data_IF_354922841512
#
_entry.id   IF_354922841512
#
_cell.length_a   1.000
_cell.length_b   1.000
_cell.length_c   1.000
_cell.angle_alpha   90.00
_cell.angle_beta   90.00
_cell.angle_gamma   90.00
#
_symmetry.space_group_name_H-M   'P 1'
#
loop_
_entity.id
_entity.type
_entity.pdbx_description
1 polymer ?
#
# COMPACT_ATOMS: atom_id res chain seq x y z
N UNK A 1 30.96 19.89 24.43
CA UNK A 1 32.51 19.84 24.04
C UNK A 1 32.60 18.10 24.39
N UNK A 2 32.96 17.62 23.59
CA UNK A 2 33.71 17.18 22.59
C UNK A 2 33.49 16.92 21.38
N UNK A 3 33.62 17.49 19.95
CA UNK A 3 33.29 16.98 18.58
C UNK A 3 34.46 15.82 18.08
N UNK A 4 33.92 15.22 17.28
CA UNK A 4 34.63 15.09 16.02
C UNK A 4 34.89 13.46 15.34
N UNK A 5 34.68 13.45 14.31
CA UNK A 5 33.57 12.46 13.61
C UNK A 5 34.06 11.35 12.67
N UNK A 6 33.19 10.33 12.46
CA UNK A 6 34.15 9.46 11.35
C UNK A 6 32.51 9.50 10.16
N UNK A 7 33.45 9.76 8.94
CA UNK A 7 33.17 9.70 7.43
C UNK A 7 33.31 8.57 7.26
N UNK A 8 32.25 7.96 6.67
CA UNK A 8 31.90 7.14 5.37
C UNK A 8 30.79 7.02 4.82
N UNK A 9 30.94 7.44 3.06
CA UNK A 9 29.57 7.15 2.17
C UNK A 9 29.11 6.18 1.98
N UNK A 10 27.76 5.54 2.69
CA UNK A 10 26.79 4.59 2.36
C UNK A 10 26.36 4.83 1.31
N UNK A 11 26.14 4.49 0.13
CA UNK A 11 25.27 4.62 -1.38
C UNK A 11 23.96 4.16 -1.00
N UNK A 12 23.44 5.42 -0.48
CA UNK A 12 21.87 5.06 -0.42
C UNK A 12 21.09 5.12 -2.04
N UNK A 13 21.12 3.95 -2.36
CA UNK A 13 20.08 4.29 -4.27
C UNK A 13 18.41 4.59 -3.53
N UNK A 14 18.50 6.00 -2.87
CA UNK A 14 17.20 6.39 -3.20
C UNK A 14 17.31 7.00 -4.91
N UNK A 15 16.03 6.73 -5.13
CA UNK A 15 15.76 7.71 -6.17
C UNK A 15 15.22 9.19 -5.51
N UNK A 16 16.14 9.80 -6.25
CA UNK A 16 15.82 11.17 -6.16
C UNK A 16 14.92 11.49 -7.40
N UNK A 17 14.08 12.39 -7.03
CA UNK A 17 13.41 13.11 -8.20
C UNK A 17 14.28 14.62 -8.04
N UNK A 18 15.47 14.06 -9.36
CA UNK A 18 15.94 15.69 -9.53
C UNK A 18 15.14 16.06 -10.70
N UNK A 19 14.56 17.69 -10.55
CA UNK A 19 13.88 18.17 -11.42
C UNK A 19 15.15 18.45 -11.88
N UNK A 20 15.26 18.08 -13.58
CA UNK A 20 15.86 18.38 -14.45
C UNK A 20 15.28 19.70 -15.02
N UNK A 21 15.20 21.09 -14.93
CA UNK A 21 15.26 21.99 -15.51
C UNK A 21 15.96 22.05 -17.10
N UNK A 22 14.52 21.88 -17.98
CA UNK A 22 15.04 22.21 -19.11
C UNK A 22 15.14 23.19 -19.53
N UNK A 23 16.29 24.08 -20.09
CA UNK A 23 16.15 25.24 -20.57
C UNK A 23 15.19 25.65 -21.68
N UNK A 24 15.03 27.02 -21.69
CA UNK A 24 13.92 27.61 -22.37
C UNK A 24 14.51 27.93 -24.28
N UNK A 25 14.19 26.70 -24.37
CA UNK A 25 14.20 25.86 -25.72
C UNK A 25 12.97 25.39 -26.16
N UNK A 26 12.36 26.59 -27.22
CA UNK A 26 10.76 26.26 -27.68
C UNK A 26 10.86 25.55 -29.02
N UNK A 27 11.02 23.97 -28.79
CA UNK A 27 10.65 23.15 -29.71
C UNK A 27 9.50 23.39 -30.11
N UNK A 28 9.36 24.47 -31.71
CA UNK A 28 8.00 23.86 -32.79
C UNK A 28 8.86 23.17 -33.95
N UNK A 29 7.60 21.79 -33.33
CA UNK A 29 7.02 20.96 -34.70
C UNK A 29 6.28 21.42 -35.70
N UNK A 30 6.62 21.77 -36.69
CA UNK A 30 6.34 22.62 -38.08
C UNK A 30 5.94 21.12 -38.60
N UNK A 31 4.40 21.21 -39.18
CA UNK A 31 3.79 19.76 -39.61
C UNK A 31 4.10 19.44 -40.95
N UNK A 32 5.46 20.35 -41.78
CA UNK A 32 5.50 20.08 -42.96
C UNK A 32 6.61 19.94 -43.58
N UNK A 33 7.35 19.21 -43.09
CA UNK A 33 9.09 18.52 -43.67
C UNK A 33 9.33 17.10 -42.67
N UNK A 34 9.36 16.11 -43.74
CA UNK A 34 10.65 15.45 -43.64
C UNK A 34 11.33 14.95 -42.61
N UNK A 35 11.21 13.85 -41.75
CA UNK A 35 11.89 13.91 -40.42
C UNK A 35 13.80 14.09 -40.80
N UNK A 36 14.34 15.12 -39.96
CA UNK A 36 15.44 15.18 -39.80
C UNK A 36 15.40 14.58 -38.20
N UNK A 37 15.96 13.26 -38.45
CA UNK A 37 16.32 12.54 -37.22
C UNK A 37 17.83 13.28 -36.53
N UNK A 38 17.41 13.73 -35.57
CA UNK A 38 18.45 14.54 -34.79
C UNK A 38 18.97 12.73 -34.05
N UNK A 39 20.03 12.39 -33.90
CA UNK A 39 21.25 11.30 -32.85
C UNK A 39 21.20 11.71 -31.38
N UNK A 40 20.04 11.74 -30.79
CA UNK A 40 20.27 11.17 -29.52
C UNK A 40 20.63 10.19 -29.37
N UNK A 41 21.43 10.47 -28.56
CA UNK A 41 22.54 8.97 -28.31
C UNK A 41 21.45 8.02 -27.40
N UNK A 42 21.34 7.11 -27.79
CA UNK A 42 20.40 6.34 -26.78
C UNK A 42 20.59 5.38 -25.83
N UNK A 43 22.18 5.05 -26.40
CA UNK A 43 23.18 4.19 -25.42
C UNK A 43 23.26 4.22 -23.91
N UNK A 44 22.84 5.36 -23.47
CA UNK A 44 22.42 5.41 -21.81
C UNK A 44 21.24 4.95 -21.13
N UNK A 45 19.89 4.88 -22.39
CA UNK A 45 18.73 4.72 -21.88
C UNK A 45 18.30 3.29 -22.10
N UNK A 46 18.83 2.57 -21.89
CA UNK A 46 18.59 1.17 -22.15
C UNK A 46 17.67 0.10 -21.21
N UNK A 47 17.97 0.87 -20.34
CA UNK A 47 17.02 0.23 -18.58
C UNK A 47 15.82 0.15 -18.33
N UNK A 48 14.85 1.49 -18.71
CA UNK A 48 13.80 1.48 -18.00
C UNK A 48 12.49 2.37 -18.69
N UNK A 49 11.40 1.23 -18.87
CA UNK A 49 10.29 1.98 -19.65
C UNK A 49 9.75 3.44 -18.92
N UNK A 50 10.16 4.55 -19.75
CA UNK A 50 10.06 5.59 -19.32
C UNK A 50 8.98 5.97 -19.75
N UNK A 51 7.84 6.50 -19.19
CA UNK A 51 6.75 7.43 -19.70
C UNK A 51 6.74 8.84 -19.77
N UNK A 52 6.99 9.21 -20.91
CA UNK A 52 6.85 11.22 -20.43
C UNK A 52 5.41 11.76 -21.62
N UNK A 53 5.20 12.33 -20.58
CA UNK A 53 3.93 13.42 -21.42
C UNK A 53 4.47 14.30 -21.81
N UNK A 54 4.32 14.84 -22.97
CA UNK A 54 4.20 15.93 -24.14
C UNK A 54 3.15 16.78 -24.01
N UNK A 55 3.07 18.18 -23.23
CA UNK A 55 1.87 19.03 -23.87
C UNK A 55 2.39 20.27 -24.67
N UNK A 56 1.30 20.19 -25.79
CA UNK A 56 1.46 21.62 -26.84
C UNK A 56 0.18 21.65 -27.02
N UNK A 57 -0.30 22.89 -26.75
CA UNK A 57 -1.22 23.66 -27.20
C UNK A 57 -2.57 23.02 -27.17
N UNK A 58 -3.33 22.61 -26.15
CA UNK A 58 -3.91 21.78 -25.71
C UNK A 58 -4.28 19.65 -26.25
N UNK A 59 -3.15 19.66 -26.95
CA UNK A 59 -2.69 18.00 -26.90
C UNK A 59 -1.67 17.58 -26.14
N UNK A 60 -2.13 16.45 -25.06
CA UNK A 60 -1.15 15.58 -24.48
C UNK A 60 -0.98 14.35 -25.21
N UNK A 61 0.31 13.61 -25.44
CA UNK A 61 0.41 12.54 -25.74
C UNK A 61 1.75 11.86 -24.80
N UNK A 62 1.05 10.52 -24.77
CA UNK A 62 2.04 9.95 -24.17
C UNK A 62 3.18 9.01 -25.23
N UNK A 63 4.22 9.04 -24.94
CA UNK A 63 5.31 8.73 -25.59
C UNK A 63 5.89 7.09 -24.78
N UNK A 64 5.68 6.08 -25.57
CA UNK A 64 6.22 4.99 -24.92
C UNK A 64 7.64 4.71 -25.76
N UNK A 65 8.61 4.36 -25.13
CA UNK A 65 9.68 3.57 -25.98
C UNK A 65 10.06 2.43 -25.69
N UNK A 66 9.60 1.49 -26.42
CA UNK A 66 10.45 0.19 -25.93
C UNK A 66 11.89 -0.59 -26.72
N UNK A 67 12.33 -1.35 -26.00
CA UNK A 67 13.54 -2.05 -25.85
C UNK A 67 14.02 -1.93 -27.51
N UNK A 68 13.55 -1.88 -28.55
CA UNK A 68 13.46 -2.08 -30.00
C UNK A 68 13.63 -0.61 -30.24
N UNK A 69 13.69 0.21 -29.57
CA UNK A 69 13.61 1.79 -30.35
C UNK A 69 12.48 2.13 -31.00
N UNK A 70 11.35 1.16 -30.80
CA UNK A 70 10.10 1.84 -31.44
C UNK A 70 9.73 2.81 -30.62
N UNK A 71 9.29 3.92 -31.14
CA UNK A 71 8.45 5.14 -30.62
C UNK A 71 6.66 5.09 -30.89
N UNK A 72 6.04 4.88 -29.90
CA UNK A 72 4.09 5.19 -29.95
C UNK A 72 4.13 6.28 -29.50
N UNK A 73 3.59 7.07 -30.08
CA UNK A 73 2.68 8.17 -29.56
C UNK A 73 1.03 8.05 -29.40
N UNK A 74 1.07 7.78 -28.44
CA UNK A 74 -0.28 8.01 -28.39
C UNK A 74 -0.86 9.20 -27.93
N UNK A 75 -2.27 9.73 -28.64
CA UNK A 75 -2.45 10.97 -28.13
C UNK A 75 -3.30 10.99 -27.91
N UNK A 76 -3.86 11.26 -26.47
CA UNK A 76 -4.86 11.18 -25.35
C UNK A 76 -5.90 12.27 -26.15
N UNK A 77 -7.41 12.20 -25.59
CA UNK A 77 -8.14 13.21 -26.01
C UNK A 77 -7.81 14.20 -25.11
N UNK A 78 -8.20 15.44 -25.30
CA UNK A 78 -8.24 17.10 -24.75
C UNK A 78 -9.08 16.39 -22.39
N UNK A 79 -8.31 15.75 -21.96
CA UNK A 79 -8.69 15.72 -20.39
C UNK A 79 -8.76 17.26 -19.85
N UNK A 80 -8.62 18.09 -20.36
CA UNK A 80 -8.62 19.22 -19.62
C UNK A 80 -9.77 19.58 -18.88
N UNK A 81 -10.96 19.48 -19.52
CA UNK A 81 -12.26 19.61 -19.38
C UNK A 81 -13.35 18.69 -18.46
N UNK A 82 -12.20 17.53 -17.93
CA UNK A 82 -12.04 16.43 -17.22
C UNK A 82 -12.14 17.34 -15.44
N UNK A 83 -10.07 17.65 -15.71
CA UNK A 83 -10.45 18.02 -14.60
C UNK A 83 -10.70 18.96 -14.26
N UNK A 84 -10.65 20.39 -14.44
CA UNK A 84 -11.83 21.50 -14.36
C UNK A 84 -13.44 20.96 -14.17
N UNK A 85 -13.91 19.80 -14.62
CA UNK A 85 -15.50 19.31 -14.46
C UNK A 85 -14.68 18.66 -12.72
N UNK A 86 -14.06 17.81 -12.39
CA UNK A 86 -13.58 17.51 -10.67
C UNK A 86 -13.32 18.13 -9.96
N UNK A 87 -13.15 19.50 -10.57
CA UNK A 87 -12.64 20.41 -9.71
C UNK A 87 -13.91 21.59 -9.37
N UNK A 88 -14.51 21.66 -9.62
CA UNK A 88 -16.05 22.32 -10.03
C UNK A 88 -17.32 21.16 -9.76
N UNK A 89 -17.26 19.99 -9.36
CA UNK A 89 -18.22 19.03 -9.18
C UNK A 89 -17.90 17.81 -7.85
N UNK A 90 -17.85 18.87 -6.71
CA UNK A 90 -16.81 17.57 -5.68
C UNK A 90 -18.00 16.38 -5.47
N UNK A 91 -18.67 16.21 -5.93
CA UNK A 91 -19.69 15.29 -5.53
C UNK A 91 -19.36 14.39 -6.51
N UNK A 92 -18.84 14.76 -8.12
CA UNK A 92 -18.64 13.40 -9.12
C UNK A 92 -17.03 13.23 -8.46
N UNK A 93 -16.15 14.36 -8.17
CA UNK A 93 -15.16 13.82 -7.81
C UNK A 93 -14.71 12.89 -6.91
N UNK A 94 -15.77 13.20 -5.49
CA UNK A 94 -15.80 12.20 -4.65
C UNK A 94 -16.31 10.67 -5.06
N UNK A 95 -17.47 10.51 -6.03
CA UNK A 95 -17.75 9.36 -6.38
C UNK A 95 -16.58 8.79 -7.16
N UNK A 96 -15.91 9.65 -8.13
CA UNK A 96 -14.36 8.83 -8.79
C UNK A 96 -13.19 8.70 -7.95
N UNK A 97 -13.27 9.08 -7.27
CA UNK A 97 -11.99 9.04 -6.50
C UNK A 97 -11.95 7.76 -5.40
N UNK A 98 -13.36 7.65 -4.93
CA UNK A 98 -14.20 6.70 -3.88
C UNK A 98 -14.02 4.90 -4.55
N UNK A 99 -13.88 5.24 -5.70
CA UNK A 99 -13.33 3.64 -6.88
C UNK A 99 -12.09 3.72 -7.19
N UNK A 100 -10.82 4.50 -7.00
CA UNK A 100 -10.09 4.25 -7.38
C UNK A 100 -9.29 4.25 -5.75
N UNK A 101 -7.87 3.04 -6.58
CA UNK A 101 -6.84 2.71 -5.34
C UNK A 101 -6.44 3.79 -5.27
N UNK A 102 -5.26 4.27 -3.80
CA UNK A 102 -4.80 5.30 -3.70
C UNK A 102 -3.54 5.52 -3.97
N UNK A 103 -3.22 4.55 -4.88
CA UNK A 103 -1.96 4.60 -6.00
C UNK A 103 -2.71 5.54 -7.15
N UNK A 104 -3.69 5.70 -7.38
CA UNK A 104 -4.42 6.51 -8.47
C UNK A 104 -4.69 7.78 -8.34
N UNK A 105 -5.53 7.98 -7.06
CA UNK A 105 -5.62 9.09 -6.20
C UNK A 105 -4.41 9.90 -6.26
N UNK A 106 -2.84 9.22 -5.77
CA UNK A 106 -1.92 10.01 -6.12
C UNK A 106 -1.34 10.55 -6.74
N UNK A 107 -1.55 9.88 -8.48
CA UNK A 107 -1.41 9.72 -9.42
C UNK A 107 -1.94 11.11 -10.14
N UNK A 108 -3.51 11.22 -9.75
CA UNK A 108 -4.80 12.43 -9.83
C UNK A 108 -3.82 13.77 -9.47
N UNK A 109 -3.46 13.23 -7.45
CA UNK A 109 -2.74 14.57 -7.30
C UNK A 109 -1.60 14.87 -7.84
N UNK A 110 -0.53 14.64 -8.57
CA UNK A 110 0.21 14.62 -9.14
C UNK A 110 -0.04 15.61 -10.39
N UNK A 111 -1.00 15.46 -10.79
CA UNK A 111 -1.60 16.59 -12.41
C UNK A 111 -1.92 18.00 -12.49
N UNK A 112 -2.01 18.20 -10.63
CA UNK A 112 -2.15 19.80 -10.15
C UNK A 112 -2.36 20.37 -8.95
N UNK A 113 -2.01 21.45 -8.40
CA UNK A 113 -2.30 22.27 -7.47
C UNK A 113 -3.40 21.74 -6.67
N UNK A 114 -4.31 21.97 -7.68
CA UNK A 114 -6.12 22.48 -7.01
C UNK A 114 -6.48 20.64 -6.69
N UNK A 115 -6.05 19.46 -7.45
CA UNK A 115 -6.46 18.48 -7.26
C UNK A 115 -5.45 17.65 -5.95
N UNK A 116 -4.13 18.66 -6.13
CA UNK A 116 -3.51 17.57 -4.68
C UNK A 116 -4.31 18.26 -3.57
N UNK A 117 -4.43 19.33 -3.96
CA UNK A 117 -5.43 19.81 -2.51
C UNK A 117 -6.35 19.31 -2.19
N UNK A 118 -7.51 19.29 -2.84
CA UNK A 118 -8.31 18.87 -3.13
C UNK A 118 -8.84 17.13 -2.47
N UNK A 119 -7.95 16.94 -3.08
CA UNK A 119 -7.57 15.10 -2.65
C UNK A 119 -6.93 14.95 -1.58
N UNK A 120 -6.08 16.03 -0.60
CA UNK A 120 -5.47 15.78 0.67
C UNK A 120 -6.04 14.87 1.50
N UNK A 121 -6.89 14.57 1.79
CA UNK A 121 -8.16 13.75 2.68
C UNK A 121 -8.46 13.15 2.69
N UNK A 122 -7.86 12.14 1.09
CA UNK A 122 -9.03 10.65 0.69
C UNK A 122 -8.27 9.85 1.43
N UNK A 123 -7.46 9.83 2.11
CA UNK A 123 -7.12 8.66 2.91
C UNK A 123 -7.64 8.66 4.21
N UNK A 124 -8.05 10.23 4.60
CA UNK A 124 -8.53 10.46 6.22
C UNK A 124 -9.83 9.69 5.69
N UNK A 125 -10.30 10.11 4.61
CA UNK A 125 -12.25 10.07 4.43
C UNK A 125 -12.45 8.57 4.72
N UNK A 126 -11.54 7.77 4.09
CA UNK A 126 -11.55 6.45 3.76
C UNK A 126 -11.45 5.37 5.01
N UNK A 127 -10.24 5.76 6.03
CA UNK A 127 -9.86 5.64 7.13
C UNK A 127 -11.50 5.74 8.19
N UNK A 128 -11.71 6.99 8.67
CA UNK A 128 -12.59 7.11 9.00
C UNK A 128 -13.84 6.59 8.76
N UNK A 129 -14.38 6.24 7.38
CA UNK A 129 -15.04 5.09 6.92
C UNK A 129 -15.22 3.64 7.23
N UNK A 130 -14.08 3.37 7.48
CA UNK A 130 -13.49 2.10 7.73
C UNK A 130 -13.60 1.71 9.11
N UNK A 131 -13.14 2.83 10.21
CA UNK A 131 -12.94 2.45 11.21
C UNK A 131 -14.45 3.22 12.05
N UNK A 132 -15.10 4.41 11.62
CA UNK A 132 -15.89 4.68 12.38
C UNK A 132 -17.56 3.54 12.74
N UNK A 133 -17.58 2.41 12.24
CA UNK A 133 -18.32 1.55 12.28
C UNK A 133 -17.62 0.62 13.90
N UNK A 134 -16.52 0.81 13.92
CA UNK A 134 -16.35 0.61 15.71
C UNK A 134 -15.77 1.17 16.56
N UNK A 135 -15.14 2.58 16.09
CA UNK A 135 -15.06 3.36 16.97
C UNK A 135 -15.73 4.93 16.77
N UNK A 136 -16.32 5.74 17.54
CA UNK A 136 -17.00 6.75 17.53
C UNK A 136 -15.77 7.61 17.19
N UNK A 137 -14.92 7.84 17.98
CA UNK A 137 -13.98 8.51 17.72
C UNK A 137 -12.54 8.01 16.87
N UNK A 138 -12.12 8.20 16.17
CA UNK A 138 -11.46 7.28 15.38
C UNK A 138 -10.21 7.89 15.20
N UNK A 139 -10.11 9.45 15.77
CA UNK A 139 -8.24 9.90 16.02
C UNK A 139 -8.17 9.36 17.18
N UNK A 140 -9.06 8.68 18.32
CA UNK A 140 -8.59 8.04 19.31
C UNK A 140 -8.09 7.03 19.27
N UNK A 141 -8.79 6.24 18.51
CA UNK A 141 -8.27 4.82 17.99
C UNK A 141 -7.23 4.88 17.20
N UNK A 142 -6.95 5.94 16.23
CA UNK A 142 -5.46 5.91 15.48
C UNK A 142 -4.16 6.38 16.43
N UNK A 143 -4.66 7.53 17.97
CA UNK A 143 -3.84 7.61 18.50
C UNK A 143 -3.68 6.39 19.54
N UNK A 144 -4.37 5.39 20.00
CA UNK A 144 -4.21 4.03 20.23
C UNK A 144 -3.27 3.30 19.84
N UNK A 145 -3.23 2.75 18.02
CA UNK A 145 -2.35 2.59 17.94
C UNK A 145 -0.86 2.71 17.83
N UNK A 146 -0.79 3.96 17.63
CA UNK A 146 0.25 4.99 18.04
C UNK A 146 0.89 4.79 19.08
N UNK A 147 0.44 4.54 20.41
CA UNK A 147 0.95 4.52 21.39
C UNK A 147 1.26 3.28 21.93
N UNK A 148 0.56 2.07 21.78
CA UNK A 148 0.81 0.61 21.62
C UNK A 148 1.45 0.00 20.76
N UNK A 149 1.70 1.02 19.55
CA UNK A 149 2.58 0.42 18.54
C UNK A 149 2.04 -1.07 18.03
N UNK A 150 0.66 -0.98 17.25
CA UNK A 150 -0.01 -1.77 17.10
C UNK A 150 -0.46 -1.51 15.89
N UNK A 151 -0.63 -2.29 14.74
CA UNK A 151 -1.36 -2.20 13.09
C UNK A 151 -2.27 -2.87 13.01
N UNK A 152 -3.29 -2.03 12.16
CA UNK A 152 -4.24 -2.77 11.49
C UNK A 152 -3.60 -3.89 10.26
N UNK A 153 -4.29 -4.27 9.95
CA UNK A 153 -3.75 -5.25 9.00
C UNK A 153 -5.15 -6.00 7.64
N UNK A 154 -4.74 -6.89 7.08
CA UNK A 154 -5.78 -7.61 6.70
C UNK A 154 -6.44 -6.96 5.33
N UNK A 155 -8.20 -7.43 5.39
CA UNK A 155 -8.83 -7.26 4.48
C UNK A 155 -9.60 -6.05 5.00
N UNK A 156 -9.57 -4.78 6.00
CA UNK A 156 -9.95 -3.64 6.51
C UNK A 156 -8.48 -3.06 5.46
N UNK A 157 -7.73 -3.31 5.47
CA UNK A 157 -6.42 -2.47 4.97
C UNK A 157 -6.12 -2.49 3.60
N UNK A 158 -6.67 -3.30 3.17
CA UNK A 158 -7.08 -3.91 1.76
C UNK A 158 -7.85 -2.97 1.08
N UNK A 159 -8.88 -2.70 2.03
CA UNK A 159 -10.45 -2.21 1.62
C UNK A 159 -10.18 -0.52 1.17
N UNK A 160 -9.39 0.23 2.45
CA UNK A 160 -9.18 1.45 2.43
C UNK A 160 -7.42 1.59 1.07
N UNK A 161 -7.16 0.55 0.61
CA UNK A 161 -5.95 0.98 -0.36
C UNK A 161 -6.35 1.04 -2.05
N UNK A 162 -7.70 -0.30 -2.13
CA UNK A 162 -8.35 -0.60 -3.02
C UNK A 162 -9.15 -0.95 -3.13
N UNK A 163 -10.55 0.25 -2.93
CA UNK A 163 -11.93 0.02 -2.97
C UNK A 163 -12.69 -0.87 -3.79
N UNK A 164 -13.94 -1.66 -3.82
CA UNK A 164 -14.10 -2.40 -4.76
C UNK A 164 -15.47 -2.53 -4.05
N UNK A 165 -16.81 -3.47 -4.68
CA UNK A 165 -17.61 -4.21 -4.53
C UNK A 165 -18.12 -4.77 -3.39
N UNK A 166 -16.96 -4.89 -2.07
CA UNK A 166 -16.78 -5.76 -1.28
C UNK A 166 -16.52 -4.91 -0.23
N UNK A 167 -16.81 -5.65 1.75
CA UNK A 167 -16.70 -4.60 2.69
C UNK A 167 -15.96 -6.00 3.19
N UNK A 168 -15.01 -5.26 4.43
CA UNK A 168 -14.28 -6.21 5.35
C UNK A 168 -15.27 -6.32 6.83
N UNK A 169 -15.82 -7.71 6.94
CA UNK A 169 -16.45 -7.88 7.68
C UNK A 169 -16.04 -7.53 9.41
N UNK A 170 -14.60 -7.75 9.74
CA UNK A 170 -13.89 -7.34 10.74
C UNK A 170 -13.08 -6.98 10.16
N UNK A 171 -12.08 -6.59 11.67
CA UNK A 171 -10.92 -5.34 11.97
C UNK A 171 -9.97 -6.75 12.66
N UNK A 172 -8.76 -6.51 11.64
CA UNK A 172 -7.50 -7.55 11.87
C UNK A 172 -6.43 -6.06 12.97
N UNK A 173 -6.30 -6.38 14.58
CA UNK A 173 -5.12 -5.67 14.86
C UNK A 173 -3.73 -6.61 15.41
N UNK A 174 -2.87 -6.04 15.08
CA UNK A 174 -1.80 -6.80 15.65
C UNK A 174 -0.41 -6.25 16.77
N UNK A 175 -0.38 -6.47 17.53
CA UNK A 175 0.14 -5.99 18.60
C UNK A 175 1.32 -6.59 19.08
N UNK A 176 2.70 -6.21 19.93
CA UNK A 176 3.38 -7.05 20.78
C UNK A 176 2.94 -6.90 22.01
N UNK A 177 3.51 -8.30 22.68
CA UNK A 177 3.10 -8.27 24.43
C UNK A 177 2.95 -7.27 25.43
N UNK A 178 4.08 -6.61 25.54
CA UNK A 178 4.64 -4.98 25.90
C UNK A 178 3.64 -4.27 26.04
N UNK A 179 2.73 -4.26 24.50
CA UNK A 179 1.18 -3.20 24.65
C UNK A 179 -0.20 -3.84 24.66
N UNK A 180 0.02 -4.79 24.17
CA UNK A 180 -1.32 -5.90 24.69
C UNK A 180 -2.47 -5.18 25.12
N UNK A 181 -1.87 -5.10 26.63
CA UNK A 181 -2.83 -4.59 27.79
C UNK A 181 -3.14 -2.93 27.37
N UNK A 182 -2.35 -2.27 26.79
CA UNK A 182 -3.48 -0.83 26.87
C UNK A 182 -4.33 -0.89 24.96
N UNK A 183 -3.99 -2.30 24.02
CA UNK A 183 -5.18 -2.06 23.37
C UNK A 183 -6.14 -2.45 23.84
N UNK A 184 -6.30 -3.88 24.59
CA UNK A 184 -7.43 -4.14 25.52
C UNK A 184 -8.07 -3.42 26.20
N UNK A 185 -7.57 -2.91 26.97
CA UNK A 185 -8.34 -1.83 27.50
C UNK A 185 -9.54 -0.72 26.76
N UNK A 186 -8.57 -0.49 26.03
CA UNK A 186 -9.05 0.43 24.76
C UNK A 186 -10.45 0.00 24.32
N UNK A 187 -10.25 -1.34 23.58
CA UNK A 187 -11.33 -2.26 23.19
C UNK A 187 -12.54 -2.67 24.39
N UNK A 188 -12.12 -2.67 25.24
CA UNK A 188 -13.59 -3.07 26.87
C UNK A 188 -13.67 -1.36 26.94
N UNK A 189 -13.03 -0.36 27.10
CA UNK A 189 -13.87 1.00 27.20
C UNK A 189 -14.69 1.41 26.33
N UNK A 190 -14.08 0.89 24.93
CA UNK A 190 -15.43 1.15 23.50
C UNK A 190 -16.72 0.47 23.89
N UNK A 191 -17.02 -0.72 24.95
CA UNK A 191 -18.18 -1.27 24.86
C UNK A 191 -17.45 -2.92 24.28
N UNK A 192 -16.59 -3.33 23.66
CA UNK A 192 -16.40 -4.64 23.10
C UNK A 192 -16.07 -5.69 24.08
N UNK A 193 -16.45 -6.56 23.92
CA UNK A 193 -16.38 -8.04 24.88
C UNK A 193 -15.94 -9.11 24.19
N UNK A 194 -14.79 -9.66 25.19
CA UNK A 194 -14.01 -10.54 24.53
C UNK A 194 -15.11 -11.92 24.38
N UNK A 195 -15.12 -13.00 23.07
CA UNK A 195 -16.50 -13.41 23.56
C UNK A 195 -15.89 -15.13 23.58
N UNK A 196 -14.30 -15.46 23.39
CA UNK A 196 -13.93 -16.66 23.15
C UNK A 196 -12.57 -16.71 24.07
N UNK A 197 -12.46 -17.54 24.73
CA UNK A 197 -10.69 -17.95 25.74
C UNK A 197 -9.88 -18.19 24.17
N UNK A 198 -8.54 -17.48 24.71
CA UNK A 198 -7.46 -17.80 24.02
C UNK A 198 -6.89 -18.97 23.57
N UNK A 199 -7.31 -19.15 22.13
CA UNK A 199 -6.55 -20.46 21.39
C UNK A 199 -5.20 -20.47 21.09
N UNK A 200 -4.31 -21.10 22.00
CA UNK A 200 -3.08 -21.31 21.80
C UNK A 200 -3.01 -21.35 20.56
N UNK A 201 -3.11 -20.88 19.17
CA UNK A 201 -2.63 -21.36 18.16
C UNK A 201 -1.65 -21.81 17.32
N UNK A 202 -0.88 -22.40 18.33
CA UNK A 202 0.80 -23.09 18.37
C UNK A 202 0.91 -24.02 16.61
N UNK A 203 -0.40 -23.75 15.66
CA UNK A 203 -0.45 -24.71 14.69
C UNK A 203 -0.77 -23.87 13.37
N UNK A 204 -0.86 -22.66 13.23
CA UNK A 204 -1.62 -22.10 12.22
C UNK A 204 -0.74 -21.07 11.47
N UNK A 205 0.58 -20.91 11.73
CA UNK A 205 1.63 -20.51 11.05
C UNK A 205 2.59 -21.62 11.07
N UNK A 206 3.38 -21.65 9.67
CA UNK A 206 4.02 -22.92 9.54
C UNK A 206 4.97 -23.29 10.53
N UNK A 207 5.56 -24.61 10.75
CA UNK A 207 5.81 -24.88 12.04
C UNK A 207 7.52 -25.37 11.19
N UNK A 208 8.33 -24.63 11.13
CA UNK A 208 9.80 -24.44 11.09
C UNK A 208 10.22 -24.92 12.46
N UNK A 209 11.23 -25.55 12.41
CA UNK A 209 11.72 -26.43 13.86
C UNK A 209 12.56 -25.66 14.51
N UNK A 210 13.35 -24.31 14.31
CA UNK A 210 13.63 -23.44 14.75
C UNK A 210 13.34 -21.73 14.81
N UNK A 211 12.26 -21.46 14.33
CA UNK A 211 11.57 -20.10 14.15
C UNK A 211 10.11 -19.55 14.37
N UNK A 212 9.57 -20.24 15.74
CA UNK A 212 8.13 -20.36 15.82
C UNK A 212 7.70 -18.65 16.14
N UNK A 213 6.64 -18.72 15.59
CA UNK A 213 5.80 -17.17 15.54
C UNK A 213 5.04 -17.66 16.14
N UNK A 214 4.86 -17.73 18.04
CA UNK A 214 3.55 -17.75 18.64
C UNK A 214 2.59 -16.09 18.90
N UNK A 215 1.41 -16.60 18.64
CA UNK A 215 0.86 -15.55 19.29
C UNK A 215 -0.32 -16.07 20.20
N UNK A 216 -1.14 -15.02 20.86
CA UNK A 216 -2.33 -15.48 21.29
C UNK A 216 -3.43 -14.83 20.46
N UNK A 217 -4.80 -15.37 20.14
CA UNK A 217 -5.62 -14.98 19.58
C UNK A 217 -6.62 -14.46 20.20
N UNK A 218 -6.97 -13.61 20.28
CA UNK A 218 -8.38 -12.78 20.93
C UNK A 218 -9.47 -12.54 20.61
N UNK A 219 -10.62 -12.90 20.64
CA UNK A 219 -11.57 -12.26 19.71
C UNK A 219 -12.62 -11.18 20.27
N UNK A 220 -12.96 -9.88 19.89
CA UNK A 220 -13.88 -9.20 20.47
C UNK A 220 -14.68 -8.85 19.68
N UNK A 221 -16.12 -8.57 20.36
CA UNK A 221 -17.49 -8.13 19.46
C UNK A 221 -18.12 -6.93 20.13
N UNK A 222 -18.78 -6.31 19.39
CA UNK A 222 -19.78 -5.15 19.64
C UNK A 222 -21.01 -5.27 18.99
N UNK A 223 -21.97 -6.02 19.61
CA UNK A 223 -22.93 -6.18 18.41
C UNK A 223 -22.79 -6.99 17.48
N UNK A 224 -22.97 -6.42 16.07
CA UNK A 224 -22.61 -6.96 14.58
C UNK A 224 -20.88 -6.82 14.20
N UNK A 225 -20.44 -5.81 15.55
CA UNK A 225 -18.52 -5.47 14.97
C UNK A 225 -17.87 -6.48 15.83
N UNK A 226 -16.35 -6.96 15.13
CA UNK A 226 -15.94 -8.25 15.75
C UNK A 226 -14.28 -6.94 15.24
N UNK A 227 -13.67 -7.82 16.14
CA UNK A 227 -12.17 -7.03 16.34
C UNK A 227 -11.62 -8.40 16.19
N UNK A 228 -10.64 -8.76 15.50
CA UNK A 228 -9.41 -9.79 15.57
C UNK A 228 -8.06 -9.07 16.24
N UNK A 229 -8.17 -9.42 17.53
CA UNK A 229 -6.58 -9.11 18.32
C UNK A 229 -5.54 -10.20 18.40
N UNK A 230 -4.55 -10.15 17.42
CA UNK A 230 -3.07 -10.93 17.29
C UNK A 230 -2.09 -10.27 18.49
N UNK A 231 -1.96 -10.84 19.60
CA UNK A 231 -0.40 -10.58 20.57
C UNK A 231 0.77 -11.52 20.01
N UNK A 232 1.54 -10.91 19.43
CA UNK A 232 2.54 -11.72 19.28
C UNK A 232 3.75 -11.80 19.97
N UNK A 233 3.86 -12.90 20.43
CA UNK A 233 4.57 -13.44 21.51
C UNK A 233 6.51 -12.94 21.56
N UNK A 234 6.53 -13.31 20.40
CA UNK A 234 7.95 -13.67 20.07
C UNK A 234 8.71 -11.95 20.14
N UNK A 235 9.28 -11.37 21.32
CA UNK A 235 9.64 -10.01 21.05
C UNK A 235 10.57 -9.28 19.95
N UNK A 236 11.36 -10.07 19.16
CA UNK A 236 12.09 -9.51 18.27
C UNK A 236 11.20 -9.52 16.62
N UNK A 237 9.71 -10.18 17.29
CA UNK A 237 9.07 -10.04 15.96
C UNK A 237 7.78 -8.96 15.71
N UNK A 238 8.07 -7.29 15.09
CA UNK A 238 6.88 -6.91 15.24
C UNK A 238 5.95 -7.17 14.20
N UNK A 239 4.80 -6.35 14.94
CA UNK A 239 3.59 -6.55 14.34
C UNK A 239 3.69 -6.11 12.72
N UNK A 240 4.40 -5.28 12.48
CA UNK A 240 4.15 -5.38 10.77
C UNK A 240 4.98 -6.71 10.27
N UNK A 241 6.33 -7.36 10.71
CA UNK A 241 7.22 -8.39 10.24
C UNK A 241 5.66 -9.29 10.34
N UNK A 242 4.71 -9.49 11.51
CA UNK A 242 3.72 -10.77 11.62
C UNK A 242 3.07 -10.41 10.54
N UNK A 243 2.33 -9.38 9.93
CA UNK A 243 1.18 -9.08 9.06
C UNK A 243 2.04 -10.01 8.08
N UNK A 244 3.60 -9.99 7.72
CA UNK A 244 4.19 -10.82 6.10
C UNK A 244 3.82 -12.15 6.83
N UNK A 245 3.55 -12.76 7.92
CA UNK A 245 3.15 -14.08 7.49
C UNK A 245 1.65 -14.71 7.28
N UNK A 246 0.59 -13.73 6.56
CA UNK A 246 -0.48 -13.81 5.90
C UNK A 246 -0.61 -14.23 5.01
N UNK A 247 -1.70 -15.12 4.33
CA UNK A 247 -1.69 -16.38 3.37
C UNK A 247 -1.07 -15.58 2.08
N UNK A 248 -1.46 -14.04 1.45
CA UNK A 248 -1.30 -13.81 0.18
C UNK A 248 -0.52 -12.13 0.78
N UNK A 249 -0.28 -12.16 -0.69
CA UNK A 249 0.05 -10.38 -0.28
C UNK A 249 -0.97 -9.47 -0.89
N UNK A 250 -1.65 -9.59 -1.03
CA UNK A 250 -3.19 -9.19 -0.79
C UNK A 250 -4.08 -8.38 0.74
N UNK A 251 -3.14 -8.93 1.63
CA UNK A 251 -3.70 -8.68 3.24
C UNK A 251 -2.63 -8.67 4.06
N UNK A 252 -1.21 -8.68 3.40
CA UNK A 252 -0.13 -8.19 4.24
C UNK A 252 0.05 -6.31 4.04
N UNK A 253 -0.77 -5.74 3.88
CA UNK A 253 -0.59 -4.27 4.06
C UNK A 253 -1.08 -4.09 5.54
N UNK A 254 -0.99 -2.95 5.81
CA UNK A 254 -0.87 -2.37 7.29
C UNK A 254 -1.20 -0.87 7.74
N UNK A 255 -1.41 -0.51 9.00
CA UNK A 255 -1.51 1.24 9.24
C UNK A 255 -1.52 0.91 10.39
N UNK A 256 -0.31 1.84 10.81
CA UNK A 256 0.05 2.14 12.32
C UNK A 256 -0.65 3.05 13.03
N UNK A 257 -1.54 3.66 13.06
CA UNK A 257 -1.88 4.97 12.98
C UNK A 257 -1.56 6.49 12.68
N UNK A 258 -0.65 6.05 11.97
CA UNK A 258 0.38 7.14 11.53
C UNK A 258 0.00 7.32 9.70
N UNK A 259 0.43 6.22 9.19
CA UNK A 259 0.31 5.90 7.64
C UNK A 259 0.42 4.49 7.43
N UNK A 260 -0.69 4.72 6.06
CA UNK A 260 -0.83 3.41 5.38
C UNK A 260 0.61 2.97 4.47
N UNK A 261 0.68 1.62 5.11
CA UNK A 261 1.74 0.63 4.20
C UNK A 261 1.28 -0.34 3.02
N UNK A 262 1.72 -0.40 1.99
CA UNK A 262 1.54 -1.26 1.21
C UNK A 262 3.17 -2.30 0.67
N UNK A 263 3.41 -3.22 0.98
CA UNK A 263 4.11 -3.95 1.41
C UNK A 263 4.72 -4.61 -0.21
N UNK A 264 3.46 -4.72 -0.81
CA UNK A 264 3.42 -5.41 -2.79
C UNK A 264 2.88 -4.78 -3.53
N UNK A 265 3.07 -2.82 -3.10
CA UNK A 265 2.29 -2.58 -4.24
C UNK A 265 1.88 -2.44 -5.81
N UNK A 266 2.92 -3.32 -6.80
CA UNK A 266 2.42 -3.68 -7.81
C UNK A 266 1.53 -5.03 -7.85
N UNK A 267 1.48 -5.79 -7.08
CA UNK A 267 0.19 -6.19 -7.17
C UNK A 267 -0.98 -6.24 -6.06
N UNK A 268 -0.72 -5.24 -5.33
CA UNK A 268 -2.33 -4.90 -4.43
C UNK A 268 -2.66 -3.82 -5.57
N UNK A 269 -2.11 -3.09 -6.39
CA UNK A 269 -2.69 -1.67 -7.09
C UNK A 269 -3.01 -2.40 -8.31
N UNK A 270 -2.69 -3.71 -8.92
CA UNK A 270 -2.77 -4.11 -10.45
C UNK A 270 -3.94 -5.54 -10.03
N UNK A 271 -4.56 -5.46 -9.15
CA UNK A 271 -5.75 -6.87 -8.41
C UNK A 271 -4.89 -7.94 -8.73
N UNK A 272 -3.66 -8.37 -8.48
CA UNK A 272 -3.08 -9.53 -8.33
C UNK A 272 -2.50 -9.75 -6.80
N UNK A 273 -2.33 -11.02 -6.53
CA UNK A 273 -1.23 -11.45 -5.10
C UNK A 273 -0.76 -12.61 -5.64
N UNK A 274 0.58 -12.98 -4.59
CA UNK A 274 1.60 -13.99 -4.34
C UNK A 274 1.26 -14.37 -3.70
N UNK A 275 1.20 -15.84 -3.02
CA UNK A 275 0.99 -16.77 -2.44
C UNK A 275 2.26 -16.69 -1.12
N UNK A 276 1.75 -16.65 0.52
CA UNK A 276 2.49 -17.46 1.03
C UNK A 276 2.74 -18.66 0.95
N UNK A 277 3.94 -18.77 0.90
CA UNK A 277 4.13 -20.27 0.94
C UNK A 277 4.11 -21.10 2.47
N UNK A 278 4.22 -19.96 3.11
CA UNK A 278 4.67 -20.05 4.96
C UNK A 278 3.03 -19.80 5.42
N UNK A 279 2.39 -19.94 5.25
CA UNK A 279 1.12 -20.11 5.74
C UNK A 279 0.43 -21.33 6.12
N UNK A 280 -0.36 -22.02 6.78
CA UNK A 280 -0.76 -23.52 6.42
C UNK A 280 -2.13 -23.84 5.39
N UNK A 281 -2.52 -24.57 5.18
CA UNK A 281 -3.04 -24.41 3.85
C UNK A 281 -4.89 -24.67 3.71
N UNK A 282 -5.05 -25.34 5.07
CA UNK A 282 -6.77 -25.02 5.66
C UNK A 282 -7.15 -23.41 5.60
N UNK A 283 -6.65 -23.03 5.95
CA UNK A 283 -6.77 -21.67 6.62
C UNK A 283 -6.47 -20.90 4.94
N UNK A 284 -5.27 -20.98 4.35
CA UNK A 284 -4.76 -20.21 3.13
C UNK A 284 -5.68 -20.22 2.48
N UNK A 285 -6.55 -21.43 1.95
CA UNK A 285 -7.04 -21.79 1.35
C UNK A 285 -8.86 -21.35 1.15
N UNK A 286 -9.25 -20.94 2.04
CA UNK A 286 -10.45 -19.97 2.41
C UNK A 286 -9.59 -18.85 2.19
N UNK A 287 -8.57 -17.88 2.47
CA UNK A 287 -8.69 -16.53 2.37
C UNK A 287 -8.48 -16.65 1.03
N UNK A 288 -7.43 -17.22 0.45
CA UNK A 288 -7.71 -17.19 -1.13
C UNK A 288 -8.92 -17.34 -2.24
N UNK A 289 -9.66 -17.93 -2.00
CA UNK A 289 -10.95 -17.95 -2.08
C UNK A 289 -11.61 -16.34 -2.15
N UNK A 290 -11.64 -16.15 -0.02
CA UNK A 290 -12.31 -14.68 -0.14
C UNK A 290 -11.36 -13.36 -1.16
N UNK A 291 -10.44 -13.85 -1.34
CA UNK A 291 -9.48 -12.84 -2.23
C UNK A 291 -10.08 -12.67 -2.88
N UNK A 292 -10.00 -13.97 -3.78
CA UNK A 292 -10.29 -13.73 -5.79
C UNK A 292 -11.65 -13.45 -5.62
N UNK A 293 -12.55 -13.96 -4.98
CA UNK A 293 -14.19 -13.33 -4.77
C UNK A 293 -14.80 -11.80 -4.72
N UNK A 294 -13.43 -11.20 -4.19
CA UNK A 294 -13.19 -9.74 -4.28
C UNK A 294 -12.49 -8.93 -5.56
N UNK A 295 -12.06 -10.18 -6.58
CA UNK A 295 -11.77 -9.53 -7.91
C UNK A 295 -10.41 -9.28 -8.04
N UNK A 296 -9.63 -10.10 -6.61
CA UNK A 296 -8.31 -10.29 -7.14
C UNK A 296 -7.72 -11.59 -7.73
N UNK A 297 -7.10 -11.47 -8.64
CA UNK A 297 -5.94 -12.87 -9.58
C UNK A 297 -5.08 -13.45 -8.80
N UNK A 298 -5.18 -14.58 -8.55
CA UNK A 298 -3.81 -15.27 -8.24
C UNK A 298 -2.18 -15.54 -9.31
N UNK A 299 -1.81 -15.17 -9.14
CA UNK A 299 -0.81 -15.33 -10.14
C UNK A 299 0.04 -16.64 -10.25
N UNK A 300 -0.26 -17.38 -8.95
CA UNK A 300 0.31 -18.49 -8.97
C UNK A 300 1.60 -18.35 -8.58
N UNK A 301 2.34 -17.72 -8.16
CA UNK A 301 3.75 -17.58 -7.36
C UNK A 301 3.72 -17.14 -6.36
N UNK A 302 4.56 -17.80 -5.80
CA UNK A 302 4.96 -17.47 -4.34
C UNK A 302 5.65 -16.60 -4.17
N UNK A 303 5.92 -15.72 -2.40
CA UNK A 303 6.27 -14.22 -2.52
C UNK A 303 8.40 -15.18 -2.04
N UNK A 304 8.44 -16.16 -1.68
CA UNK A 304 9.52 -16.37 -1.45
C UNK A 304 10.14 -17.09 -2.41
N UNK A 305 9.68 -17.07 -3.97
CA UNK A 305 10.41 -17.36 -5.24
C UNK A 305 10.42 -15.98 -6.19
N UNK A 306 10.20 -14.89 -5.17
CA UNK A 306 10.58 -13.64 -5.98
C UNK A 306 11.56 -12.66 -5.09
N UNK A 307 11.73 -13.05 -3.84
CA UNK A 307 12.23 -12.43 -2.70
C UNK A 307 13.87 -13.15 -2.05
N UNK A 308 14.14 -13.86 -2.90
CA UNK A 308 15.03 -14.92 -2.50
C UNK A 308 15.54 -14.63 -1.01
N UNK A 309 15.25 -14.72 0.02
CA UNK A 309 16.19 -14.03 0.90
C UNK A 309 17.26 -14.60 1.44
N UNK A 310 17.88 -16.08 0.71
CA UNK A 310 19.16 -16.82 1.37
C UNK A 310 18.95 -17.55 2.44
N UNK A 311 17.88 -16.93 4.10
CA UNK A 311 17.81 -17.58 4.94
C UNK A 311 16.86 -18.21 4.71
N UNK A 312 16.76 -19.75 5.20
CA UNK A 312 15.33 -20.09 4.96
C UNK A 312 14.49 -19.76 5.71
N UNK A 313 13.43 -19.25 5.01
CA UNK A 313 12.14 -18.87 5.60
C UNK A 313 12.05 -17.21 6.27
N UNK A 314 11.55 -16.42 5.69
CA UNK A 314 10.74 -15.72 6.31
C UNK A 314 11.19 -14.42 5.12
N UNK A 315 10.51 -13.81 4.56
CA UNK A 315 10.82 -12.40 4.12
C UNK A 315 10.03 -11.15 4.82
N UNK A 316 11.13 -10.35 5.62
CA UNK A 316 11.00 -9.66 6.18
C UNK A 316 10.32 -8.27 5.74
N UNK A 317 10.09 -7.00 6.34
CA UNK A 317 9.26 -5.65 5.88
C UNK A 317 11.14 -4.88 5.66
N UNK A 318 11.72 -5.18 5.90
CA UNK A 318 13.20 -4.15 5.96
C UNK A 318 13.70 -4.89 4.96
N UNK A 319 13.47 -6.27 3.97
CA UNK A 319 14.43 -7.08 2.56
C UNK A 319 13.20 -6.66 2.13
N UNK A 320 12.28 -6.10 1.88
CA UNK A 320 11.45 -5.76 0.65
C UNK A 320 11.78 -4.96 -0.02
N UNK A 321 12.08 -4.58 -0.86
CA UNK A 321 13.02 -4.14 -2.15
C UNK A 321 12.32 -2.15 -2.55
N UNK A 322 11.08 -2.51 -2.07
CA UNK A 322 9.85 -1.18 -2.32
C UNK A 322 8.73 -1.25 -1.61
N UNK A 323 8.35 -0.43 -0.76
CA UNK A 323 7.24 -0.11 0.02
C UNK A 323 6.86 1.25 -0.30
N UNK A 324 5.27 0.86 -0.68
CA UNK A 324 4.53 2.19 -0.81
C UNK A 324 3.87 2.79 0.71
N UNK A 325 4.38 4.31 0.98
CA UNK A 325 2.92 4.31 2.15
C UNK A 325 2.48 5.55 1.61
N UNK A 326 1.44 6.00 2.51
CA UNK A 326 0.60 7.56 2.40
C UNK A 326 0.22 7.64 4.20
N UNK A 327 0.98 9.36 4.39
CA UNK A 327 0.87 9.41 5.12
C UNK A 327 -0.99 9.66 5.79
N UNK A 328 -1.08 9.51 7.00
CA UNK A 328 -2.59 10.38 7.10
C UNK A 328 -2.62 11.48 8.13
N UNK A 329 -3.51 12.47 8.48
CA UNK A 329 -3.49 13.41 8.98
C UNK A 329 -4.31 13.29 10.17
N UNK A 330 -5.12 12.33 10.60
CA UNK A 330 -6.46 11.72 11.67
C UNK A 330 -5.52 11.54 12.75
#
# INVERSE_FOLDING_TARGET
MCLMPCESPENHSGVLYEDVMIGQGSCVFDETNSAQAYNLDLSLWRRTLQHWAISSGHKTCLLRFDVSSLCTITRFADLSGVGALLLRMSEIRDLIVDDLSLAEVQLLRLTGNELRDSLSDTLDRRLRRSFSPYFPDVSAFCAALRIHHAVVGGSTTLSIMRPGKWCPNDLDIVVSPRYAHGIIVFLLDHGFKEITRTMHKDSLYPQHIEGRIYFDYHCYMNGNKKIDLCVVRHEAVTPANYVMTYHSTAVMNFFDGRAIFCLFPNETFNGTFLRNRFTPTGNANRGITKIQSRGYKDTGAYIQDRYNSGDIGRVTVDKLPRIWFMKATV
#
